data_IF_180431171818
#
_entry.id   IF_180431171818
#
_cell.length_a   1.000
_cell.length_b   1.000
_cell.length_c   1.000
_cell.angle_alpha   90.00
_cell.angle_beta   90.00
_cell.angle_gamma   90.00
#
_symmetry.space_group_name_H-M   'P 1'
#
loop_
_entity.id
_entity.type
_entity.pdbx_description
1 polymer ?
#
# COMPACT_ATOMS: atom_id res chain seq x y z
N UNK A 1 -13.02 25.25 -26.79
CA UNK A 1 -13.77 24.56 -28.02
C UNK A 1 -12.91 23.06 -28.06
N UNK A 2 -14.67 22.22 -27.70
CA UNK A 2 -13.81 21.08 -27.04
C UNK A 2 -13.49 20.34 -28.27
N UNK A 3 -12.63 19.45 -28.33
CA UNK A 3 -12.51 18.25 -29.64
C UNK A 3 -13.17 17.11 -28.75
N UNK A 4 -14.24 17.24 -28.38
CA UNK A 4 -15.24 16.31 -28.37
C UNK A 4 -15.48 15.35 -29.58
N UNK A 5 -14.29 14.29 -30.15
CA UNK A 5 -14.22 13.20 -31.36
C UNK A 5 -15.66 12.99 -31.24
N UNK A 6 -16.40 13.77 -32.24
CA UNK A 6 -18.12 13.21 -32.53
C UNK A 6 -18.01 11.51 -33.35
N UNK A 7 -18.37 10.61 -32.68
CA UNK A 7 -18.57 9.12 -32.96
C UNK A 7 -19.92 9.03 -32.24
N UNK A 8 -20.70 10.42 -31.75
CA UNK A 8 -22.09 10.39 -31.72
C UNK A 8 -23.05 9.92 -33.29
N UNK A 9 -23.26 8.80 -33.59
CA UNK A 9 -24.10 8.99 -34.95
C UNK A 9 -25.12 9.28 -33.65
N UNK A 10 -26.50 10.41 -34.20
CA UNK A 10 -27.73 10.39 -33.78
C UNK A 10 -28.88 9.05 -34.46
N UNK A 11 -29.56 9.03 -34.10
CA UNK A 11 -30.66 7.86 -34.75
C UNK A 11 -32.08 9.18 -35.10
N UNK A 12 -32.35 8.76 -35.80
CA UNK A 12 -33.39 9.71 -36.85
C UNK A 12 -34.41 10.24 -35.75
N UNK A 13 -34.23 9.59 -34.66
CA UNK A 13 -35.06 10.52 -33.43
C UNK A 13 -34.18 11.86 -32.34
N UNK A 14 -32.77 12.02 -33.14
CA UNK A 14 -31.72 12.51 -32.28
C UNK A 14 -31.60 12.44 -31.29
N UNK A 15 -31.34 11.06 -30.97
CA UNK A 15 -30.47 10.70 -29.98
C UNK A 15 -29.45 10.04 -30.17
N UNK A 16 -28.29 9.96 -29.30
CA UNK A 16 -26.77 9.00 -29.22
C UNK A 16 -27.42 8.14 -29.55
N UNK A 17 -26.62 7.58 -31.10
CA UNK A 17 -26.44 6.03 -30.95
C UNK A 17 -24.46 5.59 -30.15
N UNK A 18 -24.77 4.63 -29.29
CA UNK A 18 -23.63 4.51 -28.16
C UNK A 18 -23.10 4.99 -27.33
N UNK A 19 -22.12 4.70 -26.98
CA UNK A 19 -21.73 5.22 -25.63
C UNK A 19 -21.22 6.94 -26.06
N UNK A 20 -21.65 8.09 -25.21
CA UNK A 20 -20.92 9.08 -24.72
C UNK A 20 -19.28 8.95 -24.46
N UNK A 21 -18.35 9.56 -25.29
CA UNK A 21 -16.96 9.38 -24.87
C UNK A 21 -16.25 11.17 -24.36
N UNK A 22 -16.32 11.03 -23.15
CA UNK A 22 -15.71 12.16 -22.59
C UNK A 22 -14.11 12.21 -21.96
N UNK A 23 -13.39 13.09 -22.76
CA UNK A 23 -12.00 12.89 -22.66
C UNK A 23 -11.34 14.08 -21.57
N UNK A 24 -11.01 13.68 -20.23
CA UNK A 24 -10.70 14.07 -19.75
C UNK A 24 -9.92 15.75 -19.99
N UNK A 25 -10.02 16.89 -18.99
CA UNK A 25 -9.15 18.12 -19.51
C UNK A 25 -7.67 17.74 -18.80
N UNK A 26 -6.71 17.92 -19.90
CA UNK A 26 -5.17 18.01 -19.46
C UNK A 26 -4.48 18.93 -19.96
N UNK A 27 -3.60 19.79 -19.67
CA UNK A 27 -2.54 20.69 -19.92
C UNK A 27 -1.11 20.16 -20.57
N UNK A 28 -1.38 19.14 -20.92
CA UNK A 28 -0.27 18.22 -21.63
C UNK A 28 -1.05 17.22 -22.53
N UNK A 29 -0.51 17.30 -23.75
CA UNK A 29 -1.55 16.25 -24.50
C UNK A 29 0.00 15.58 -25.03
N UNK A 30 -0.28 14.47 -24.74
CA UNK A 30 0.96 13.20 -25.20
C UNK A 30 1.03 11.96 -24.22
N UNK A 31 1.49 11.12 -24.68
CA UNK A 31 1.85 10.05 -23.87
C UNK A 31 3.43 9.83 -23.38
N UNK A 32 3.00 9.95 -21.87
CA UNK A 32 4.38 10.31 -21.08
C UNK A 32 4.43 9.15 -21.13
N UNK A 33 6.27 8.97 -20.47
CA UNK A 33 7.39 8.10 -20.27
C UNK A 33 6.24 7.45 -19.17
N UNK A 34 6.86 5.71 -18.96
CA UNK A 34 6.24 5.03 -17.96
C UNK A 34 7.09 5.38 -16.57
N UNK A 35 6.27 5.46 -16.05
CA UNK A 35 7.02 5.87 -14.32
C UNK A 35 7.50 4.64 -13.53
N UNK A 36 7.18 3.36 -14.18
CA UNK A 36 7.11 2.44 -13.89
C UNK A 36 8.02 1.12 -14.46
N UNK A 37 8.59 0.50 -13.90
CA UNK A 37 8.97 -1.15 -14.97
C UNK A 37 8.44 -1.94 -13.82
N UNK A 38 8.26 -2.71 -14.82
CA UNK A 38 7.91 -4.46 -14.40
C UNK A 38 9.17 -5.40 -14.91
N UNK A 39 9.20 -5.96 -13.57
CA UNK A 39 10.58 -7.06 -13.70
C UNK A 39 10.39 -8.19 -13.31
N UNK A 40 10.34 -9.04 -14.46
CA UNK A 40 10.17 -10.41 -14.72
C UNK A 40 10.84 -11.38 -14.44
N UNK A 41 10.77 -11.73 -12.81
CA UNK A 41 11.76 -12.87 -12.05
C UNK A 41 11.42 -14.46 -12.80
N UNK A 42 9.93 -14.58 -13.10
CA UNK A 42 9.85 -16.06 -13.81
C UNK A 42 11.39 -16.86 -14.16
N UNK A 43 12.11 -16.22 -15.38
CA UNK A 43 13.30 -16.83 -15.89
C UNK A 43 14.11 -17.27 -14.91
N UNK A 44 14.27 -16.57 -13.78
CA UNK A 44 15.21 -16.66 -12.61
C UNK A 44 14.85 -17.83 -11.66
N UNK A 45 13.24 -17.80 -11.36
CA UNK A 45 12.68 -18.42 -10.30
C UNK A 45 12.20 -20.36 -10.66
N UNK A 46 12.56 -20.05 -12.37
CA UNK A 46 12.22 -21.55 -13.24
C UNK A 46 13.81 -21.83 -13.21
N UNK A 47 14.58 -21.44 -13.06
CA UNK A 47 16.06 -21.91 -13.09
C UNK A 47 16.64 -22.43 -11.53
N UNK A 48 16.21 -21.85 -10.70
CA UNK A 48 16.26 -22.02 -8.97
C UNK A 48 15.60 -22.92 -8.72
N UNK A 49 14.50 -23.34 -9.48
CA UNK A 49 13.72 -24.21 -8.84
C UNK A 49 12.62 -23.51 -7.61
N UNK A 50 12.47 -22.45 -7.73
CA UNK A 50 11.41 -21.28 -6.74
C UNK A 50 10.32 -21.03 -7.67
N UNK A 51 10.11 -21.46 -8.35
CA UNK A 51 8.34 -21.18 -9.46
C UNK A 51 7.39 -21.30 -8.94
N UNK A 52 7.58 -22.30 -7.44
CA UNK A 52 5.93 -22.96 -6.96
C UNK A 52 6.13 -21.42 -5.60
N UNK A 53 7.56 -20.77 -5.38
CA UNK A 53 7.35 -19.97 -4.13
C UNK A 53 6.51 -18.79 -4.72
N UNK A 54 6.39 -17.65 -5.92
CA UNK A 54 6.07 -17.15 -6.40
C UNK A 54 4.86 -17.09 -6.91
N UNK A 55 3.34 -16.36 -6.77
CA UNK A 55 2.02 -16.67 -7.22
C UNK A 55 2.22 -15.63 -8.50
N UNK A 56 2.71 -14.58 -8.55
CA UNK A 56 3.10 -14.08 -9.42
C UNK A 56 4.52 -13.29 -9.72
N UNK A 57 5.09 -13.88 -10.44
CA UNK A 57 6.43 -13.41 -11.12
C UNK A 57 7.12 -12.04 -11.52
N UNK A 58 6.06 -11.05 -11.61
CA UNK A 58 6.13 -9.89 -12.08
C UNK A 58 6.03 -8.93 -11.01
N UNK A 59 7.52 -8.15 -10.71
CA UNK A 59 8.09 -7.08 -9.72
C UNK A 59 6.96 -5.90 -10.55
N UNK A 60 6.22 -5.13 -9.64
CA UNK A 60 5.76 -3.82 -9.89
C UNK A 60 6.90 -2.36 -9.73
N UNK A 61 7.64 -1.76 -9.65
CA UNK A 61 8.63 -0.73 -9.38
C UNK A 61 8.75 0.42 -10.20
N UNK A 62 8.43 1.55 -8.88
CA UNK A 62 7.67 3.02 -9.68
C UNK A 62 9.26 3.63 -9.49
N UNK A 63 9.70 4.24 -10.77
CA UNK A 63 10.60 5.27 -10.89
C UNK A 63 10.59 6.61 -9.84
N UNK A 64 9.98 6.54 -8.62
CA UNK A 64 10.35 7.39 -8.04
C UNK A 64 11.94 7.97 -6.94
N UNK A 65 12.30 8.62 -7.26
CA UNK A 65 13.44 8.96 -6.73
C UNK A 65 13.26 9.19 -5.39
N UNK A 66 12.63 10.14 -4.45
CA UNK A 66 12.08 10.39 -3.65
C UNK A 66 11.73 8.91 -2.60
N UNK A 67 10.27 8.24 -3.59
CA UNK A 67 10.12 7.14 -3.05
C UNK A 67 11.20 6.02 -2.69
N UNK A 68 12.05 6.35 -2.98
CA UNK A 68 13.43 5.27 -3.02
C UNK A 68 13.72 5.68 -1.73
N UNK A 69 14.42 6.87 -1.60
CA UNK A 69 14.91 7.43 -0.46
C UNK A 69 14.05 7.19 0.64
N UNK A 70 13.03 7.38 0.70
CA UNK A 70 11.72 7.23 1.64
C UNK A 70 11.69 5.77 1.93
N UNK A 71 11.78 4.78 0.99
CA UNK A 71 11.69 3.37 1.37
C UNK A 71 12.95 3.16 2.18
N UNK A 72 14.28 3.04 1.31
CA UNK A 72 15.51 3.44 2.22
C UNK A 72 15.88 3.63 3.71
N UNK A 73 15.05 4.83 3.92
CA UNK A 73 14.84 5.48 5.25
C UNK A 73 14.23 4.61 6.27
N UNK A 74 13.06 4.15 5.70
CA UNK A 74 12.18 3.43 6.70
C UNK A 74 12.95 1.79 7.09
N UNK A 75 13.66 0.87 5.97
CA UNK A 75 14.48 0.21 6.41
C UNK A 75 15.66 0.56 7.08
N UNK A 76 16.27 1.49 7.25
CA UNK A 76 17.15 2.12 8.68
C UNK A 76 17.38 2.24 9.69
N UNK A 77 15.23 2.83 9.60
CA UNK A 77 14.86 2.99 11.03
C UNK A 77 14.44 1.92 11.97
N UNK A 78 13.81 0.64 10.78
CA UNK A 78 13.85 -0.63 11.34
C UNK A 78 14.67 -1.66 12.11
N UNK A 79 16.24 -1.43 11.08
CA UNK A 79 17.21 -1.50 11.24
C UNK A 79 17.95 -1.13 12.66
N UNK A 80 17.42 0.34 12.96
CA UNK A 80 18.09 0.87 14.30
C UNK A 80 16.95 0.42 15.39
N UNK A 81 16.08 0.39 15.37
CA UNK A 81 15.17 -0.49 16.18
C UNK A 81 15.54 -1.52 16.57
N UNK A 82 16.01 -2.61 15.89
CA UNK A 82 16.18 -3.53 15.77
C UNK A 82 17.41 -3.92 16.56
N UNK A 83 18.60 -2.77 16.47
CA UNK A 83 19.85 -2.93 16.59
C UNK A 83 19.65 -2.84 18.32
N UNK A 84 19.09 -1.28 18.78
CA UNK A 84 18.64 -1.06 20.92
C UNK A 84 18.00 -2.19 21.17
N UNK A 85 16.73 -2.80 20.51
CA UNK A 85 15.84 -3.99 21.21
C UNK A 85 16.73 -5.08 21.12
N UNK A 86 17.57 -5.40 20.33
CA UNK A 86 18.08 -6.64 20.65
C UNK A 86 19.87 -6.73 21.27
N UNK A 87 20.23 -5.62 20.92
CA UNK A 87 21.62 -6.17 21.38
C UNK A 87 22.20 -4.85 22.38
N UNK A 88 21.33 -3.83 22.73
CA UNK A 88 21.45 -2.54 23.71
C UNK A 88 20.56 -3.16 24.95
N UNK A 89 19.58 -3.98 24.67
CA UNK A 89 18.34 -4.20 25.29
C UNK A 89 18.29 -5.80 26.08
N UNK A 90 18.27 -6.71 24.82
CA UNK A 90 17.39 -7.57 25.06
C UNK A 90 19.08 -8.54 25.56
N UNK A 91 20.02 -8.32 24.80
CA UNK A 91 20.94 -9.76 24.98
C UNK A 91 21.59 -9.44 26.57
N UNK A 92 21.40 -8.33 27.34
CA UNK A 92 22.27 -7.81 28.55
C UNK A 92 21.30 -8.13 29.54
N UNK A 93 20.22 -8.66 29.37
CA UNK A 93 18.68 -8.52 30.75
C UNK A 93 19.30 -10.23 31.02
N UNK A 94 19.22 -9.86 32.38
CA UNK A 94 19.76 -11.00 33.00
C UNK A 94 18.46 -11.83 33.18
N UNK A 95 16.91 -11.77 32.78
CA UNK A 95 15.96 -12.53 32.51
C UNK A 95 15.88 -13.03 31.01
N UNK A 96 16.23 -14.47 30.83
CA UNK A 96 16.60 -15.08 29.71
C UNK A 96 15.66 -14.84 28.54
N UNK A 97 14.39 -16.01 29.86
CA UNK A 97 13.18 -15.77 29.73
C UNK A 97 12.54 -14.66 29.13
N UNK A 98 12.46 -13.60 29.80
CA UNK A 98 12.02 -12.34 29.39
C UNK A 98 12.34 -11.91 28.05
N UNK A 99 14.02 -12.17 27.73
CA UNK A 99 15.12 -11.45 26.46
C UNK A 99 14.49 -12.31 25.28
N UNK A 100 13.80 -13.59 25.69
CA UNK A 100 13.39 -14.37 24.52
C UNK A 100 11.95 -14.00 24.00
N UNK A 101 11.65 -14.39 25.27
CA UNK A 101 10.14 -13.37 24.96
C UNK A 101 9.73 -13.05 23.77
N UNK A 102 10.22 -11.98 24.52
CA UNK A 102 10.37 -10.63 23.90
C UNK A 102 10.79 -9.79 22.73
N UNK A 103 11.84 -11.19 22.51
CA UNK A 103 12.98 -11.01 21.19
C UNK A 103 12.36 -11.79 20.04
N UNK A 104 11.08 -12.90 20.49
CA UNK A 104 10.53 -13.51 19.32
C UNK A 104 9.54 -12.48 18.91
N UNK A 105 8.90 -11.95 19.77
CA UNK A 105 7.77 -10.82 19.05
C UNK A 105 8.16 -10.01 18.89
N UNK A 106 8.91 -9.21 19.11
CA UNK A 106 9.36 -8.08 18.48
C UNK A 106 10.14 -8.25 16.99
N UNK A 107 11.08 -9.32 17.04
CA UNK A 107 11.54 -10.01 15.26
C UNK A 107 10.01 -10.59 14.59
N UNK A 108 9.19 -11.18 14.96
CA UNK A 108 8.18 -11.57 14.30
C UNK A 108 7.37 -10.23 13.73
N UNK A 109 6.77 -9.47 14.65
CA UNK A 109 6.57 -8.18 14.01
C UNK A 109 6.94 -7.35 13.01
N UNK A 110 8.34 -7.02 13.53
CA UNK A 110 9.36 -6.51 12.89
C UNK A 110 9.69 -7.63 10.94
N UNK A 111 9.85 -8.70 10.91
CA UNK A 111 9.50 -9.23 9.81
C UNK A 111 8.28 -8.96 8.88
N UNK A 112 7.12 -9.42 9.84
CA UNK A 112 5.49 -8.83 9.10
C UNK A 112 5.31 -7.22 8.68
N UNK A 113 6.40 -6.72 9.46
CA UNK A 113 6.28 -5.22 8.75
C UNK A 113 7.45 -4.84 7.73
N UNK A 114 8.32 -5.80 7.96
CA UNK A 114 9.07 -5.03 6.22
C UNK A 114 8.87 -6.06 5.18
N UNK A 115 8.14 -7.51 5.34
CA UNK A 115 7.19 -8.27 4.41
C UNK A 115 6.09 -7.33 3.90
N UNK A 116 5.43 -7.20 4.62
CA UNK A 116 4.17 -5.88 4.45
C UNK A 116 4.78 -4.96 3.49
N UNK A 117 5.61 -4.39 4.06
CA UNK A 117 6.24 -2.93 3.12
C UNK A 117 6.77 -3.49 1.79
N UNK A 118 7.65 -4.37 1.55
CA UNK A 118 8.04 -5.25 0.45
C UNK A 118 6.76 -4.92 -0.57
N UNK A 119 5.74 -6.13 -0.19
CA UNK A 119 4.30 -6.55 -0.41
C UNK A 119 3.67 -5.49 -1.26
N UNK A 120 3.61 -4.54 -0.42
CA UNK A 120 3.21 -3.13 -1.08
C UNK A 120 3.86 -2.05 -1.53
N UNK A 121 5.23 -2.09 -1.63
CA UNK A 121 5.76 -1.37 -2.87
C UNK A 121 6.11 -2.63 -3.59
N UNK A 122 6.04 -3.66 -4.20
CA UNK A 122 6.36 -4.41 -4.91
C UNK A 122 5.39 -4.98 -6.22
N UNK A 123 3.63 -4.90 -5.58
CA UNK A 123 2.89 -5.11 -6.03
C UNK A 123 1.86 -3.84 -6.78
N UNK A 124 1.58 -4.48 -8.06
CA UNK A 124 1.00 -3.49 -9.02
C UNK A 124 -0.96 -3.08 -8.19
N UNK A 125 -0.55 -2.05 -7.76
CA UNK A 125 -1.87 -1.57 -7.24
C UNK A 125 -3.15 -1.30 -7.49
N UNK A 126 -2.81 -1.89 -9.15
CA UNK A 126 -4.78 -1.69 -9.89
C UNK A 126 -4.21 -1.31 -11.20
N UNK A 127 -3.20 -0.99 -11.52
CA UNK A 127 -2.91 -0.15 -12.53
C UNK A 127 -3.87 -0.06 -14.00
N UNK A 128 -4.28 1.08 -14.49
CA UNK A 128 -5.09 0.37 -15.47
C UNK A 128 -3.83 0.04 -16.79
N UNK A 129 -4.31 -0.41 -18.16
CA UNK A 129 -3.55 -0.49 -19.38
C UNK A 129 -3.51 0.57 -19.99
N UNK A 130 -2.38 1.45 -20.58
CA UNK A 130 -2.04 2.10 -21.13
C UNK A 130 -2.90 2.01 -22.44
N UNK A 131 -3.09 3.05 -23.50
CA UNK A 131 -3.54 3.14 -24.98
C UNK A 131 -4.75 1.86 -24.65
N UNK A 132 -5.58 1.40 -24.33
CA UNK A 132 -6.92 0.43 -23.91
C UNK A 132 -7.92 1.35 -24.74
N UNK A 133 -8.08 2.81 -24.68
CA UNK A 133 -8.77 3.32 -25.39
C UNK A 133 -9.26 3.10 -26.40
N UNK A 134 -8.88 1.76 -27.32
CA UNK A 134 -10.13 1.90 -28.74
C UNK A 134 -11.61 1.66 -29.19
N UNK A 135 -11.76 2.15 -30.40
CA UNK A 135 -12.91 1.84 -30.55
C UNK A 135 -13.26 0.22 -30.04
N UNK A 136 -12.33 -0.42 -30.57
CA UNK A 136 -13.07 -2.12 -30.03
C UNK A 136 -12.82 -2.12 -28.59
N UNK A 137 -12.48 -1.79 -27.34
CA UNK A 137 -12.45 -1.51 -26.46
C UNK A 137 -13.63 -0.98 -25.91
N UNK A 138 -13.82 -0.13 -26.30
CA UNK A 138 -14.94 0.92 -26.21
C UNK A 138 -16.31 0.03 -26.11
N UNK A 139 -16.58 -0.71 -27.52
CA UNK A 139 -17.39 -1.59 -27.99
C UNK A 139 -17.66 -2.94 -26.86
N UNK A 140 -16.64 -3.28 -26.76
CA UNK A 140 -16.82 -4.68 -25.57
C UNK A 140 -17.06 -4.06 -24.32
N UNK A 141 -17.50 -2.40 -24.26
CA UNK A 141 -18.00 -2.27 -22.38
C UNK A 141 -19.52 -2.81 -22.59
N UNK A 142 -20.14 -2.49 -23.75
CA UNK A 142 -21.47 -2.81 -24.19
C UNK A 142 -22.20 -2.05 -23.60
N UNK A 143 -22.00 -1.11 -23.51
CA UNK A 143 -22.94 0.40 -22.73
C UNK A 143 -23.41 0.34 -23.20
N UNK A 144 -24.89 0.84 -22.48
CA UNK A 144 -26.18 1.51 -22.86
C UNK A 144 -25.90 2.83 -23.82
N UNK A 145 -26.87 3.16 -24.70
CA UNK A 145 -26.72 4.39 -25.34
C UNK A 145 -27.06 5.38 -24.24
N UNK A 146 -26.08 6.64 -24.79
CA UNK A 146 -25.97 7.70 -23.64
C UNK A 146 -25.61 7.25 -22.79
N UNK A 147 -24.78 5.91 -22.22
CA UNK A 147 -23.99 6.12 -21.23
C UNK A 147 -22.38 6.80 -21.43
N UNK A 148 -21.88 7.39 -20.35
CA UNK A 148 -20.70 8.35 -20.70
C UNK A 148 -19.65 7.72 -19.77
N UNK A 149 -18.45 7.36 -20.75
CA UNK A 149 -16.86 6.69 -20.68
C UNK A 149 -15.94 8.36 -20.59
N UNK A 150 -15.04 7.95 -19.66
CA UNK A 150 -14.34 8.64 -19.58
C UNK A 150 -13.15 7.99 -20.12
N UNK A 151 -12.35 9.17 -20.71
CA UNK A 151 -11.05 8.55 -20.91
C UNK A 151 -9.78 9.69 -20.39
N UNK A 152 -8.54 9.15 -19.84
CA UNK A 152 -7.59 9.71 -19.54
C UNK A 152 -6.82 10.14 -21.14
N UNK A 153 -6.27 11.49 -20.55
CA UNK A 153 -5.60 11.92 -22.06
C UNK A 153 -4.37 11.78 -22.19
N UNK A 154 -3.48 11.68 -20.79
CA UNK A 154 -2.00 10.62 -20.72
C UNK A 154 -2.11 10.04 -20.76
N UNK A 155 -2.67 8.69 -20.61
CA UNK A 155 -2.91 7.43 -20.34
C UNK A 155 -2.69 6.57 -21.89
N UNK A 156 -4.06 7.74 -22.63
CA UNK A 156 -4.82 6.88 -24.02
C UNK A 156 -5.57 5.97 -23.05
N UNK A 157 -6.13 5.98 -22.09
CA UNK A 157 -6.96 4.47 -21.04
C UNK A 157 -8.86 5.23 -21.56
N UNK A 158 -9.33 4.18 -21.32
CA UNK A 158 -10.83 4.14 -20.83
C UNK A 158 -10.25 4.14 -18.93
N UNK A 159 -10.23 5.17 -18.73
CA UNK A 159 -10.56 5.54 -16.70
C UNK A 159 -11.95 4.48 -16.33
N UNK A 160 -11.97 3.44 -15.65
CA UNK A 160 -12.72 2.78 -15.07
C UNK A 160 -13.37 3.79 -14.05
N UNK A 161 -14.30 3.37 -13.24
CA UNK A 161 -15.12 4.23 -12.09
C UNK A 161 -13.98 4.07 -11.04
N UNK A 162 -14.10 5.17 -10.26
CA UNK A 162 -13.04 5.65 -8.77
C UNK A 162 -11.88 5.46 -9.61
N UNK A 163 -11.26 5.18 -10.74
CA UNK A 163 -9.73 5.11 -10.78
C UNK A 163 -9.49 6.72 -10.79
N UNK A 164 -7.56 6.87 -10.55
CA UNK A 164 -7.34 8.26 -10.79
C UNK A 164 -6.12 7.75 -11.29
N UNK A 165 -5.60 8.76 -12.08
CA UNK A 165 -4.14 9.09 -13.20
C UNK A 165 -3.35 9.52 -11.71
N UNK A 166 -2.20 9.06 -11.57
CA UNK A 166 -1.26 9.54 -10.62
C UNK A 166 0.09 9.96 -11.59
N UNK A 167 0.63 11.30 -11.45
CA UNK A 167 1.70 11.95 -12.11
C UNK A 167 3.24 11.35 -11.47
N UNK A 168 3.31 10.91 -10.59
CA UNK A 168 4.60 10.44 -10.00
C UNK A 168 4.72 8.89 -10.42
N UNK A 169 3.48 7.96 -10.84
CA UNK A 169 3.42 6.41 -11.36
C UNK A 169 3.12 6.58 -12.88
N UNK A 170 2.49 8.05 -13.53
CA UNK A 170 2.33 8.21 -14.74
C UNK A 170 0.94 7.38 -15.39
N UNK A 171 0.74 6.35 -14.50
CA UNK A 171 -0.74 5.26 -14.90
C UNK A 171 -1.80 5.52 -13.82
N UNK A 172 -2.84 5.25 -14.81
CA UNK A 172 -4.29 5.20 -13.71
C UNK A 172 -4.50 4.21 -13.40
N UNK A 173 -4.36 4.12 -11.64
CA UNK A 173 -4.89 3.34 -10.50
C UNK A 173 -6.33 3.39 -10.27
N UNK A 174 -6.96 1.76 -10.19
CA UNK A 174 -8.13 1.65 -9.82
C UNK A 174 -8.11 1.68 -8.31
N UNK A 175 -9.45 2.48 -7.73
CA UNK A 175 -9.69 2.93 -6.51
C UNK A 175 -8.32 2.84 -5.71
N UNK A 176 -7.84 4.72 -6.25
CA UNK A 176 -6.96 4.77 -5.92
C UNK A 176 -6.94 6.02 -4.90
N UNK A 177 -6.47 5.68 -3.64
CA UNK A 177 -6.53 6.20 -2.37
C UNK A 177 -5.62 7.36 -2.19
N UNK A 178 -4.17 7.38 -2.81
CA UNK A 178 -2.87 8.02 -2.55
C UNK A 178 -1.94 7.53 -2.97
N UNK A 179 -0.65 8.59 -3.52
CA UNK A 179 0.79 7.94 -3.83
C UNK A 179 1.21 8.35 -2.72
N UNK A 180 1.97 7.54 -2.49
CA UNK A 180 2.80 7.03 -0.83
C UNK A 180 4.44 6.99 -0.99
N UNK A 181 5.11 8.16 -0.57
CA UNK A 181 6.35 8.13 -0.91
C UNK A 181 7.15 6.68 0.06
N UNK A 182 6.89 6.59 0.94
CA UNK A 182 7.22 5.75 2.18
C UNK A 182 6.68 4.44 1.69
N UNK A 183 6.66 4.15 1.15
CA UNK A 183 6.45 2.43 0.24
C UNK A 183 6.40 2.75 -1.27
N UNK A 184 7.00 3.92 -2.01
CA UNK A 184 7.64 3.82 -3.46
C UNK A 184 6.43 3.92 -4.28
N UNK A 185 5.41 3.86 -4.11
CA UNK A 185 4.39 2.87 -4.60
C UNK A 185 3.08 3.58 -4.33
N UNK A 186 1.96 3.92 -5.11
CA UNK A 186 0.71 3.96 -5.15
C UNK A 186 -0.23 3.39 -4.16
N UNK A 187 -1.15 3.44 -3.19
CA UNK A 187 -2.14 2.73 -2.44
C UNK A 187 -3.37 3.09 -3.36
N UNK A 188 -3.59 1.75 -3.65
CA UNK A 188 -5.14 1.69 -4.76
C UNK A 188 -5.50 0.07 -4.47
N UNK A 189 -6.40 -0.45 -5.09
CA UNK A 189 -7.45 -1.64 -5.14
C UNK A 189 -6.62 -3.39 -4.47
N UNK A 190 -5.51 -3.21 -5.44
CA UNK A 190 -4.76 -4.03 -5.22
C UNK A 190 -3.61 -4.23 -4.00
N UNK A 191 -3.26 -3.46 -4.09
CA UNK A 191 -2.14 -3.45 -2.85
C UNK A 191 -2.33 -2.68 -1.37
N UNK A 192 -4.10 -2.03 -1.49
CA UNK A 192 -4.22 -1.54 -0.25
C UNK A 192 -4.42 -2.36 1.15
N UNK A 193 -4.44 -3.78 1.25
CA UNK A 193 -4.56 -4.75 2.10
C UNK A 193 -2.68 -4.60 2.64
N UNK A 194 -2.02 -4.73 1.92
CA UNK A 194 -0.37 -4.93 2.53
C UNK A 194 -0.06 -3.47 3.12
N UNK A 195 -0.74 -2.54 2.33
CA UNK A 195 -0.20 -1.10 3.15
C UNK A 195 -1.13 -1.08 4.67
N UNK A 196 -2.06 -1.52 4.80
CA UNK A 196 -2.73 -1.32 6.23
C UNK A 196 -1.88 -2.50 7.16
N UNK A 197 -2.28 -3.35 6.62
CA UNK A 197 -1.03 -4.71 7.22
C UNK A 197 0.79 -4.03 7.83
N UNK A 198 1.30 -3.42 6.59
CA UNK A 198 2.37 -2.24 6.73
C UNK A 198 2.38 -1.20 8.10
N UNK A 199 1.18 -0.41 8.18
CA UNK A 199 0.75 0.68 9.21
C UNK A 199 0.66 0.18 10.36
N UNK A 200 -0.41 -1.04 10.22
CA UNK A 200 -0.54 -2.03 11.69
C UNK A 200 0.94 -2.39 12.47
N UNK A 201 1.54 -3.16 11.55
CA UNK A 201 2.84 -3.88 12.21
C UNK A 201 3.92 -3.46 12.51
N UNK A 202 4.13 -1.54 11.97
CA UNK A 202 4.74 -0.88 12.68
C UNK A 202 4.24 -0.21 13.75
N UNK A 203 2.70 0.28 13.69
CA UNK A 203 2.37 0.75 14.98
C UNK A 203 2.61 -0.12 15.91
N UNK A 204 2.48 -1.58 16.21
CA UNK A 204 2.42 -2.85 17.14
C UNK A 204 3.98 -2.65 17.42
N UNK A 205 4.93 -2.78 16.64
CA UNK A 205 6.20 -2.81 17.05
C UNK A 205 6.93 -1.52 17.57
N UNK A 206 6.60 -0.50 17.37
CA UNK A 206 6.52 0.75 17.95
C UNK A 206 6.63 1.22 19.20
N UNK A 207 4.56 0.56 19.47
CA UNK A 207 4.34 0.64 21.13
C UNK A 207 5.16 -0.75 21.79
N UNK A 208 5.10 -1.58 21.12
CA UNK A 208 6.47 -2.53 21.90
C UNK A 208 7.45 -2.14 22.27
N UNK A 209 8.09 -1.47 21.64
CA UNK A 209 9.89 -0.63 21.56
C UNK A 209 9.48 0.49 22.39
N UNK A 210 8.58 0.75 22.49
CA UNK A 210 8.19 2.29 23.68
C UNK A 210 8.48 1.29 25.30
N UNK A 211 7.07 0.44 25.17
CA UNK A 211 7.08 -0.10 26.36
C UNK A 211 8.29 -0.74 26.92
N UNK A 212 9.29 -1.60 26.18
CA UNK A 212 10.08 -1.81 26.55
C UNK A 212 11.91 -0.86 26.76
N UNK A 213 11.46 -0.12 26.49
CA UNK A 213 12.04 1.16 26.59
C UNK A 213 12.03 1.34 27.87
N UNK A 214 10.86 1.67 28.26
CA UNK A 214 10.45 2.14 29.48
C UNK A 214 10.71 1.12 30.74
N UNK A 215 10.31 -0.34 30.12
CA UNK A 215 11.00 -1.17 31.40
C UNK A 215 12.44 -1.40 31.51
N UNK A 216 13.29 -1.58 30.62
CA UNK A 216 14.64 -1.25 30.40
C UNK A 216 14.89 0.03 31.56
N UNK A 217 14.92 1.16 31.24
CA UNK A 217 15.17 2.69 32.40
C UNK A 217 14.53 1.98 33.35
N UNK A 218 13.09 1.72 34.01
CA UNK A 218 13.01 1.86 35.31
C UNK A 218 13.70 0.75 35.67
N UNK A 219 13.62 -0.43 35.18
CA UNK A 219 14.97 -1.25 35.77
C UNK A 219 16.52 -1.30 35.81
N UNK A 220 17.15 -0.37 35.24
CA UNK A 220 18.51 -0.07 34.94
C UNK A 220 18.57 1.13 36.06
N UNK A 221 17.83 2.13 36.02
CA UNK A 221 17.67 3.44 37.07
C UNK A 221 17.91 3.40 38.00
N UNK A 222 17.40 2.17 38.76
CA UNK A 222 17.82 1.54 40.15
C UNK A 222 19.11 0.51 40.52
N UNK A 223 19.72 0.43 39.39
CA UNK A 223 20.46 -0.91 39.71
C UNK A 223 21.85 0.44 39.56
N UNK A 224 22.15 2.09 38.85
CA UNK A 224 23.06 2.69 38.81
C UNK A 224 23.03 2.73 37.77
N UNK A 225 22.92 1.58 36.72
CA UNK A 225 23.63 1.61 35.64
C UNK A 225 25.02 1.02 35.69
N UNK A 226 25.70 0.77 36.92
CA UNK A 226 26.75 0.56 36.85
C UNK A 226 27.08 -1.29 36.21
N UNK A 227 25.82 -1.55 36.51
CA UNK A 227 26.21 -3.32 36.54
C UNK A 227 26.69 -3.53 34.78
N UNK A 228 27.36 -4.16 34.68
CA UNK A 228 27.24 -4.43 33.53
C UNK A 228 26.23 -5.22 32.68
N UNK A 229 25.34 -6.24 33.90
CA UNK A 229 23.60 -6.96 33.10
C UNK A 229 23.12 -5.50 32.80
N UNK A 230 22.99 -4.46 32.55
CA UNK A 230 21.97 -3.46 31.92
C UNK A 230 22.49 -3.44 30.62
N UNK A 231 24.05 -3.09 30.01
CA UNK A 231 24.01 -2.97 28.55
C UNK A 231 25.41 -3.16 28.46
N UNK A 232 26.16 -3.14 26.71
CA UNK A 232 27.21 -3.98 26.42
C UNK A 232 28.04 -2.75 26.75
N UNK A 233 27.43 -1.10 26.28
CA UNK A 233 27.90 0.01 25.75
C UNK A 233 27.89 1.01 27.19
N UNK A 234 28.46 2.11 27.12
CA UNK A 234 28.24 3.19 28.53
C UNK A 234 26.81 3.74 28.53
N UNK A 235 27.00 3.59 30.06
CA UNK A 235 25.35 4.20 30.23
C UNK A 235 24.68 5.62 29.23
N UNK A 236 25.59 6.58 29.09
CA UNK A 236 25.65 7.60 28.75
C UNK A 236 25.15 7.31 27.14
N UNK A 237 25.58 6.25 26.50
CA UNK A 237 25.37 5.89 25.09
C UNK A 237 23.99 5.26 25.02
N UNK A 238 23.83 4.44 26.20
CA UNK A 238 22.68 3.29 26.59
C UNK A 238 21.36 5.00 26.21
N UNK A 239 21.54 5.60 27.10
CA UNK A 239 20.35 6.57 27.23
C UNK A 239 20.04 7.30 26.11
N UNK A 240 21.35 7.84 25.40
CA UNK A 240 20.66 8.08 23.42
C UNK A 240 20.44 7.40 22.97
N UNK A 241 20.75 5.96 22.63
CA UNK A 241 20.11 5.25 22.17
C UNK A 241 18.67 5.19 22.33
N UNK A 242 18.11 4.89 23.55
CA UNK A 242 16.38 5.05 24.04
C UNK A 242 16.14 6.09 23.64
N UNK A 243 16.60 7.38 23.87
CA UNK A 243 16.11 8.65 23.51
C UNK A 243 15.33 8.64 22.40
N UNK A 244 16.41 8.31 21.68
CA UNK A 244 16.51 8.25 19.99
C UNK A 244 14.91 7.03 19.46
N UNK A 245 15.44 5.98 20.02
CA UNK A 245 14.22 4.80 19.99
C UNK A 245 13.19 5.25 20.53
N UNK A 246 12.90 5.75 21.60
CA UNK A 246 11.49 6.47 22.21
C UNK A 246 10.93 6.99 21.19
N UNK A 247 11.46 8.34 20.66
CA UNK A 247 11.39 9.75 19.33
C UNK A 247 10.92 8.68 18.73
N UNK A 248 11.53 7.85 17.64
CA UNK A 248 11.28 7.07 16.56
C UNK A 248 9.87 6.56 17.17
N UNK A 249 9.94 5.90 18.17
CA UNK A 249 8.95 4.90 18.23
C UNK A 249 7.26 6.01 18.22
N UNK A 250 7.17 6.99 19.28
CA UNK A 250 6.79 7.69 19.31
C UNK A 250 5.74 8.42 17.97
N UNK A 251 7.15 9.34 17.13
CA UNK A 251 6.34 9.55 15.82
C UNK A 251 6.15 8.76 14.95
N UNK A 252 6.89 7.64 14.87
CA UNK A 252 6.26 6.90 13.52
C UNK A 252 5.05 5.95 14.30
N UNK A 253 4.98 5.39 15.53
CA UNK A 253 4.01 4.92 16.02
C UNK A 253 2.50 5.56 15.66
N UNK A 254 2.29 6.78 16.13
CA UNK A 254 1.10 7.62 16.28
C UNK A 254 0.92 7.64 14.95
N UNK A 255 2.01 8.20 13.94
CA UNK A 255 1.58 8.79 12.45
C UNK A 255 1.34 7.22 11.59
N UNK A 256 1.71 6.40 11.90
CA UNK A 256 0.82 4.77 11.75
C UNK A 256 -0.59 4.46 12.19
N UNK A 257 -0.74 4.37 13.78
CA UNK A 257 -1.45 4.54 14.12
C UNK A 257 -2.95 5.28 13.59
N UNK A 258 -2.84 6.70 13.49
CA UNK A 258 -3.84 7.37 12.50
C UNK A 258 -3.65 6.79 10.99
N UNK A 259 -3.03 6.43 10.12
CA UNK A 259 -2.76 5.99 9.13
C UNK A 259 -3.60 4.67 9.21
N UNK A 260 -3.45 3.80 9.98
CA UNK A 260 -3.82 2.69 10.41
C UNK A 260 -5.16 2.84 10.21
N UNK A 261 -6.15 3.68 11.60
CA UNK A 261 -7.30 3.86 11.73
C UNK A 261 -8.24 4.36 10.41
N UNK A 262 -7.54 5.37 9.51
CA UNK A 262 -8.14 6.12 8.58
C UNK A 262 -8.17 5.32 7.16
N UNK A 263 -7.68 4.37 6.92
CA UNK A 263 -7.29 3.53 5.93
C UNK A 263 -8.46 1.97 6.48
N UNK A 264 -8.63 1.30 7.57
CA UNK A 264 -9.78 0.39 8.19
C UNK A 264 -10.96 1.31 8.17
N UNK A 265 -11.08 2.74 8.49
CA UNK A 265 -12.81 3.53 8.29
C UNK A 265 -13.12 3.66 7.08
N UNK A 266 -11.97 4.24 6.15
CA UNK A 266 -12.30 4.25 4.51
C UNK A 266 -12.58 2.64 3.81
N UNK A 267 -12.06 2.13 4.36
CA UNK A 267 -12.10 0.29 3.70
C UNK A 267 -13.65 0.27 4.17
N UNK A 268 -14.07 0.54 5.62
CA UNK A 268 -15.41 -0.01 5.85
C UNK A 268 -16.22 1.25 5.61
N UNK A 269 -16.47 2.39 5.58
CA UNK A 269 -17.19 2.96 4.54
C UNK A 269 -17.30 3.27 2.93
N UNK A 270 -16.10 1.92 2.37
CA UNK A 270 -16.02 2.29 1.14
C UNK A 270 -15.89 3.54 0.07
N UNK A 271 -15.11 3.98 0.95
CA UNK A 271 -14.42 5.77 0.72
C UNK A 271 -12.81 5.33 0.25
N UNK A 272 -12.57 6.09 -1.02
CA UNK A 272 -10.75 6.60 -0.78
C UNK A 272 -10.86 7.51 -0.76
N UNK A 273 -9.71 8.26 0.08
CA UNK A 273 -8.94 9.35 0.35
C UNK A 273 -9.21 10.70 -0.60
N UNK A 274 -9.25 10.08 -1.93
CA UNK A 274 -9.85 11.33 -2.82
C UNK A 274 -11.10 11.62 -2.92
N UNK A 275 -12.07 10.79 -2.34
CA UNK A 275 -13.28 10.71 -2.55
C UNK A 275 -13.80 11.51 -1.58
N UNK A 276 -13.29 11.17 -0.27
CA UNK A 276 -13.33 12.08 0.59
C UNK A 276 -13.35 13.55 1.14
N UNK A 277 -12.34 13.50 0.30
CA UNK A 277 -11.64 15.29 -0.01
C UNK A 277 -12.31 15.56 -0.96
N UNK A 278 -13.41 15.11 -1.56
CA UNK A 278 -13.83 15.45 -3.09
C UNK A 278 -15.53 15.77 -2.44
N UNK A 279 -15.87 15.27 -1.40
CA UNK A 279 -17.06 14.96 -0.59
C UNK A 279 -18.15 14.27 -2.35
N UNK A 280 -17.55 13.39 -2.70
CA UNK A 280 -18.41 12.51 -3.90
C UNK A 280 -19.00 11.28 -3.07
N UNK A 281 -20.11 11.86 -3.23
CA UNK A 281 -21.53 10.71 -2.36
C UNK A 281 -22.05 9.87 -3.85
N UNK A 282 -21.54 10.13 -4.90
CA UNK A 282 -22.23 9.56 -6.26
C UNK A 282 -22.48 7.77 -6.58
N UNK A 283 -21.46 7.38 -6.04
CA UNK A 283 -21.46 5.44 -5.84
C UNK A 283 -21.93 4.67 -4.43
N UNK A 284 -23.07 3.70 -4.72
CA UNK A 284 -23.42 2.96 -3.88
C UNK A 284 -22.25 2.60 -3.24
N UNK A 285 -22.37 2.67 -1.95
CA UNK A 285 -21.80 2.24 -0.88
C UNK A 285 -21.82 0.89 -0.65
N UNK A 286 -20.96 -0.03 -0.26
CA UNK A 286 -20.86 -1.97 -0.01
C UNK A 286 -21.05 -1.50 1.43
N UNK A 287 -21.78 -2.97 1.66
CA UNK A 287 -22.10 -3.04 3.72
C UNK A 287 -20.85 -3.17 3.69
N UNK A 288 -19.95 -2.68 5.41
CA UNK A 288 -18.73 -2.54 5.68
C UNK A 288 -17.88 -4.26 5.52
N UNK A 289 -19.15 -5.70 5.87
CA UNK A 289 -18.09 -6.85 5.88
C UNK A 289 -18.01 -7.19 4.38
N UNK A 290 -18.92 -6.45 3.35
CA UNK A 290 -18.03 -6.90 2.42
C UNK A 290 -16.88 -6.06 1.55
N UNK A 291 -16.86 -4.95 2.08
CA UNK A 291 -15.62 -3.70 1.94
C UNK A 291 -14.28 -4.63 2.26
N UNK A 292 -14.73 -5.10 3.45
CA UNK A 292 -13.31 -5.89 4.27
C UNK A 292 -12.98 -7.07 3.37
N UNK A 293 -14.18 -7.65 3.52
CA UNK A 293 -14.15 -8.96 2.41
C UNK A 293 -13.35 -8.88 1.20
N UNK A 294 -13.41 -7.52 0.27
CA UNK A 294 -13.31 -6.77 -1.03
C UNK A 294 -11.56 -7.03 -0.68
N UNK A 295 -10.72 -6.43 0.26
CA UNK A 295 -9.81 -5.95 0.34
C UNK A 295 -8.74 -6.96 1.12
N UNK A 296 -9.38 -7.88 2.23
CA UNK A 296 -8.67 -9.03 2.81
C UNK A 296 -8.84 -10.30 2.36
N UNK A 297 -9.19 -10.60 1.45
CA UNK A 297 -10.23 -11.91 0.98
C UNK A 297 -11.48 -12.37 1.71
N UNK A 298 -12.12 -13.59 1.45
CA UNK A 298 -12.57 -14.20 1.94
C UNK A 298 -12.44 -15.45 1.97
N UNK A 299 -12.77 -16.54 2.53
CA UNK A 299 -13.67 -16.43 4.20
C UNK A 299 -12.76 -15.93 4.84
N UNK A 300 -12.85 -15.20 6.04
CA UNK A 300 -12.15 -14.34 6.92
C UNK A 300 -11.32 -15.85 7.58
N UNK A 301 -9.66 -15.61 7.90
CA UNK A 301 -9.21 -16.50 8.26
C UNK A 301 -7.48 -15.49 8.94
N UNK A 302 -6.99 -16.25 9.40
CA UNK A 302 -5.81 -15.77 9.41
C UNK A 302 -4.63 -15.47 8.23
N UNK A 303 -4.87 -15.27 7.02
CA UNK A 303 -4.96 -15.06 5.62
C UNK A 303 -4.79 -13.48 5.75
N UNK A 304 -5.68 -12.74 6.10
CA UNK A 304 -6.00 -10.92 6.51
C UNK A 304 -4.97 -10.62 7.05
N UNK A 305 -4.34 -11.34 8.05
CA UNK A 305 -2.98 -10.66 8.70
C UNK A 305 -1.46 -10.75 7.90
N UNK A 306 -1.67 -12.07 6.88
CA UNK A 306 -0.70 -12.51 6.32
C UNK A 306 -0.21 -11.82 5.20
N UNK A 307 1.06 -10.93 4.75
CA UNK A 307 1.40 -10.17 3.19
C UNK A 307 2.20 -10.95 2.56
N UNK A 308 2.14 -12.80 2.58
CA UNK A 308 2.11 -13.86 2.01
C UNK A 308 0.69 -14.25 1.21
N UNK A 309 -0.32 -13.60 1.14
CA UNK A 309 -1.81 -13.96 1.10
C UNK A 309 -2.33 -12.74 0.06
N UNK A 310 -1.96 -13.12 -0.99
CA UNK A 310 -2.93 -11.98 -2.03
C UNK A 310 -4.49 -12.54 -1.81
N UNK A 311 -5.54 -11.36 -1.64
CA UNK A 311 -6.66 -11.88 -1.69
C UNK A 311 -7.04 -12.21 -2.76
N UNK A 312 -7.39 -13.94 -3.35
CA UNK A 312 -8.14 -13.83 -5.01
C UNK A 312 -9.37 -13.16 -4.81
N UNK A 313 -9.03 -12.16 -5.65
CA UNK A 313 -10.27 -10.86 -6.04
C UNK A 313 -11.21 -11.89 -6.67
N UNK A 314 -12.26 -12.45 -5.99
CA UNK A 314 -13.65 -12.81 -6.53
C UNK A 314 -14.45 -12.12 -7.24
N UNK A 315 -13.95 -10.64 -7.76
CA UNK A 315 -14.98 -9.85 -8.35
C UNK A 315 -14.79 -10.93 -10.08
N UNK A 316 -15.81 -11.34 -9.58
CA UNK A 316 -16.73 -12.08 -10.73
C UNK A 316 -16.68 -10.70 -12.34
N UNK A 317 -16.16 -11.76 -13.47
CA UNK A 317 -16.88 -10.98 -14.27
C UNK A 317 -17.88 -9.74 -14.45
N UNK A 318 -17.29 -8.93 -13.84
CA UNK A 318 -18.39 -7.94 -13.29
C UNK A 318 -17.26 -6.71 -14.32
N UNK A 319 -16.58 -6.63 -13.93
CA UNK A 319 -15.83 -5.11 -15.09
C UNK A 319 -15.46 -5.90 -16.54
N UNK A 320 -15.99 -7.05 -17.09
CA UNK A 320 -16.35 -7.52 -17.99
C UNK A 320 -17.17 -7.43 -18.62
N UNK A 321 -17.79 -7.11 -17.22
CA UNK A 321 -19.67 -6.74 -17.25
C UNK A 321 -20.12 -5.91 -16.72
N UNK A 322 -20.09 -4.85 -17.16
CA UNK A 322 -21.07 -3.42 -16.76
C UNK A 322 -21.87 -3.54 -18.17
N UNK A 323 -22.20 -4.73 -18.20
CA UNK A 323 -23.27 -5.20 -19.68
C UNK A 323 -21.93 -5.67 -20.77
#
# INVERSE_FOLDING_TARGET
>A
MDEDEHLNKLNENGEPKGPIVKTLKSRHKGPVEDGVTTINLGPLCRKLGLAWLMTDPNLWCVKDICGWVCAIFTWLLVLYAEYVVNFVMLLHNPNTTWSIVNGLIFQFFAFMAVASHVRCMLTDPGAVPKGNATQENIKRLNLADGQVVFKCPKCVSIKPDRAHHCSVCQRCIKKMDHHCPWVNNCVGESNQKFFVLFTMYICIISFHALYMSIHHFITCVGREWKSKSCSGVSPPATTVFLIFLIFEALLFGIFTAIMCGTQVSAICSDETGIESLKNDDSHQKKGYWLSLKATFGHPFSWKWFSPFSTPKFAYSKSYLHCV
#
